data_IF_001879353760
#
_entry.id   IF_001879353760
#
_cell.length_a   1.000
_cell.length_b   1.000
_cell.length_c   1.000
_cell.angle_alpha   90.00
_cell.angle_beta   90.00
_cell.angle_gamma   90.00
#
_symmetry.space_group_name_H-M   'P 1'
#
loop_
_entity.id
_entity.type
_entity.pdbx_description
1 polymer ?
#
# COMPACT_ATOMS: atom_id res chain seq x y z
N UNK A 1 18.05 34.52 73.99
CA UNK A 1 17.26 35.32 72.84
C UNK A 1 17.04 34.27 71.86
N UNK A 2 15.81 34.42 71.32
CA UNK A 2 15.85 33.64 69.98
C UNK A 2 16.12 32.99 69.03
N UNK A 3 15.99 31.18 68.92
CA UNK A 3 15.15 31.05 67.82
C UNK A 3 15.84 31.35 66.01
N UNK A 4 15.85 29.85 66.17
CA UNK A 4 15.22 29.26 64.96
C UNK A 4 16.07 28.05 64.70
N UNK A 5 15.23 26.95 64.20
CA UNK A 5 15.26 25.13 64.59
C UNK A 5 15.47 24.73 63.06
N UNK A 6 16.10 23.58 62.94
CA UNK A 6 16.38 22.18 62.01
C UNK A 6 16.11 21.54 62.63
N UNK A 7 15.01 20.29 63.16
CA UNK A 7 15.84 18.84 63.84
C UNK A 7 15.78 18.05 63.05
N UNK A 8 16.79 17.66 63.10
CA UNK A 8 16.88 15.97 62.04
C UNK A 8 16.26 14.91 63.19
N UNK A 9 15.60 14.38 63.16
CA UNK A 9 14.85 13.39 63.84
C UNK A 9 15.03 11.77 63.34
N UNK A 10 15.71 11.28 63.93
CA UNK A 10 16.36 9.97 63.49
C UNK A 10 15.22 9.03 64.22
N UNK A 11 14.53 8.36 63.96
CA UNK A 11 13.97 7.25 64.84
C UNK A 11 12.90 6.66 64.19
N UNK A 12 13.30 5.48 63.33
CA UNK A 12 12.05 4.30 63.77
C UNK A 12 12.72 3.06 63.13
N UNK A 13 13.50 2.32 63.62
CA UNK A 13 13.41 0.32 62.97
C UNK A 13 11.75 0.12 63.25
N UNK A 14 11.24 -0.49 62.24
CA UNK A 14 10.54 -1.57 62.41
C UNK A 14 10.45 -1.96 61.03
N UNK A 15 10.92 -3.31 60.98
CA UNK A 15 10.75 -4.36 59.63
C UNK A 15 9.25 -4.76 59.97
N UNK A 16 8.31 -4.17 58.33
CA UNK A 16 7.08 -4.86 58.52
C UNK A 16 7.25 -6.08 57.09
N UNK A 17 7.16 -6.91 57.43
CA UNK A 17 7.08 -7.92 56.27
C UNK A 17 5.83 -7.35 55.77
N UNK A 18 6.54 -7.49 54.39
CA UNK A 18 5.12 -7.36 53.60
C UNK A 18 4.17 -8.84 53.37
N UNK A 19 2.90 -8.42 53.11
CA UNK A 19 1.73 -9.41 52.73
C UNK A 19 2.24 -10.45 51.66
N UNK A 20 2.15 -12.06 51.85
CA UNK A 20 2.41 -12.47 50.41
C UNK A 20 1.47 -12.43 49.64
N UNK A 21 1.97 -11.93 48.33
CA UNK A 21 1.06 -11.73 47.48
C UNK A 21 0.87 -13.32 46.63
N UNK A 22 -0.45 -13.73 46.49
CA UNK A 22 -0.94 -14.56 45.62
C UNK A 22 -0.72 -14.46 44.35
N UNK A 23 0.38 -15.47 43.88
CA UNK A 23 0.32 -15.77 42.35
C UNK A 23 -0.84 -16.41 41.29
N UNK A 24 -1.87 -15.02 41.13
CA UNK A 24 -2.67 -15.80 39.98
C UNK A 24 -2.04 -15.90 38.72
N UNK A 25 -1.60 -17.42 38.60
CA UNK A 25 -1.42 -17.86 37.20
C UNK A 25 -2.48 -17.20 36.35
N UNK A 26 -2.57 -16.26 35.63
CA UNK A 26 -3.00 -16.15 34.63
C UNK A 26 -2.21 -15.52 33.53
N UNK A 27 -2.02 -16.35 32.38
CA UNK A 27 -1.00 -16.33 31.18
C UNK A 27 -0.90 -14.55 30.99
N UNK A 28 0.17 -13.53 30.78
CA UNK A 28 0.33 -12.47 30.72
C UNK A 28 0.03 -12.71 28.89
N UNK A 29 -1.00 -11.99 28.69
CA UNK A 29 -1.46 -12.10 27.59
C UNK A 29 -0.69 -11.51 26.85
N UNK A 30 0.45 -12.08 25.38
CA UNK A 30 1.43 -11.62 24.76
C UNK A 30 1.04 -10.15 24.12
N UNK A 31 1.35 -8.66 25.28
CA UNK A 31 1.29 -7.85 24.03
C UNK A 31 2.02 -7.24 23.27
N UNK A 32 1.44 -7.28 21.92
CA UNK A 32 2.41 -7.15 20.85
C UNK A 32 3.36 -6.22 21.50
N UNK A 33 4.47 -6.17 20.82
CA UNK A 33 5.91 -5.11 21.02
C UNK A 33 5.47 -4.20 19.70
N UNK A 34 5.03 -3.11 19.93
CA UNK A 34 4.75 -2.19 18.32
C UNK A 34 6.23 -2.54 17.95
N UNK A 35 5.94 -3.07 16.77
CA UNK A 35 7.84 -3.26 15.98
C UNK A 35 7.59 -2.08 15.68
N UNK A 36 8.81 -1.45 16.51
CA UNK A 36 9.49 -0.33 16.05
C UNK A 36 10.00 0.29 14.36
N UNK A 37 9.51 0.97 13.49
CA UNK A 37 10.33 1.13 12.53
C UNK A 37 11.33 0.59 12.24
N UNK A 38 11.98 -0.11 11.44
CA UNK A 38 12.91 -0.73 11.18
C UNK A 38 13.91 0.60 11.15
N UNK A 39 14.75 1.42 11.91
CA UNK A 39 15.65 2.79 11.72
C UNK A 39 16.71 2.18 10.36
N UNK A 40 16.96 1.12 9.94
CA UNK A 40 17.78 0.67 9.56
C UNK A 40 17.38 0.56 7.94
N UNK A 41 16.03 0.35 7.74
CA UNK A 41 15.11 1.17 6.21
C UNK A 41 15.39 2.47 5.86
N UNK A 42 15.35 3.01 7.01
CA UNK A 42 15.48 4.67 6.87
C UNK A 42 17.09 5.08 6.30
N UNK A 43 18.26 4.46 7.31
CA UNK A 43 19.30 4.97 6.89
C UNK A 43 19.89 3.89 5.78
N UNK A 44 19.22 2.60 5.25
CA UNK A 44 20.05 2.23 4.34
C UNK A 44 19.03 2.98 2.96
N UNK A 45 18.13 3.29 2.85
CA UNK A 45 17.30 4.01 1.60
C UNK A 45 18.33 5.31 1.88
N UNK A 46 18.85 6.44 2.87
CA UNK A 46 19.03 7.49 3.26
C UNK A 46 20.70 7.32 2.17
N UNK A 47 21.18 6.56 2.74
CA UNK A 47 22.91 6.02 2.17
C UNK A 47 22.79 5.76 0.87
N UNK A 48 21.65 4.80 0.27
CA UNK A 48 22.01 4.80 -1.36
C UNK A 48 21.31 6.07 -2.33
N UNK A 49 20.40 6.67 -1.65
CA UNK A 49 19.78 7.81 -2.40
C UNK A 49 20.74 8.94 -2.27
N UNK A 50 21.70 8.88 -1.22
CA UNK A 50 22.89 9.90 -1.16
C UNK A 50 23.98 9.39 -1.71
N UNK A 51 24.14 8.44 -2.31
CA UNK A 51 25.53 7.93 -2.82
C UNK A 51 25.32 6.97 -3.84
N UNK A 52 24.21 7.07 -4.72
CA UNK A 52 23.78 6.40 -5.82
C UNK A 52 23.82 7.64 -6.98
N UNK A 53 24.00 7.52 -8.02
CA UNK A 53 23.60 8.41 -9.53
C UNK A 53 22.31 7.89 -9.94
N UNK A 54 21.76 6.87 -9.41
CA UNK A 54 20.16 6.15 -9.57
C UNK A 54 19.18 7.21 -8.71
N UNK A 55 18.59 7.59 -9.61
CA UNK A 55 16.95 8.53 -8.78
C UNK A 55 15.45 7.43 -9.25
N UNK A 56 14.94 7.46 -8.47
CA UNK A 56 13.10 7.42 -8.89
C UNK A 56 12.90 7.67 -9.91
N UNK A 57 12.38 7.32 -11.06
CA UNK A 57 11.56 7.82 -12.32
C UNK A 57 10.58 8.28 -12.29
N UNK A 58 9.58 8.84 -10.60
CA UNK A 58 9.13 9.48 -10.85
C UNK A 58 9.41 11.59 -10.23
N UNK A 59 9.37 12.13 -11.08
CA UNK A 59 9.49 13.60 -10.21
C UNK A 59 9.37 14.00 -8.77
N UNK A 60 10.33 15.01 -8.39
CA UNK A 60 9.84 15.33 -6.98
C UNK A 60 8.68 15.43 -6.47
N UNK A 61 7.60 16.05 -7.28
CA UNK A 61 6.38 16.88 -7.32
C UNK A 61 5.70 15.81 -7.26
N UNK A 62 6.08 14.28 -8.20
CA UNK A 62 5.26 13.59 -8.00
C UNK A 62 5.25 12.67 -7.07
N UNK A 63 6.04 12.41 -6.33
CA UNK A 63 6.73 11.78 -4.92
C UNK A 63 5.77 12.50 -4.14
N UNK A 64 6.37 13.78 -4.07
CA UNK A 64 5.38 14.70 -2.57
C UNK A 64 4.31 14.18 -3.00
N UNK A 65 3.32 13.93 -3.88
CA UNK A 65 1.76 13.42 -3.61
C UNK A 65 1.78 12.43 -2.31
N UNK A 66 2.29 11.48 -2.94
CA UNK A 66 2.55 10.17 -2.13
C UNK A 66 2.79 10.47 -0.86
N UNK A 67 4.29 10.79 -0.76
CA UNK A 67 4.66 11.35 0.40
C UNK A 67 4.33 11.97 1.29
N UNK A 68 3.36 12.87 1.08
CA UNK A 68 2.50 14.19 2.30
C UNK A 68 1.50 13.18 2.65
N UNK A 69 0.91 12.27 1.96
CA UNK A 69 -0.02 11.02 2.52
C UNK A 69 0.39 10.24 3.74
N UNK A 70 1.67 9.34 2.55
CA UNK A 70 2.24 8.50 3.85
C UNK A 70 3.02 8.89 5.04
N UNK A 71 3.14 10.36 5.18
CA UNK A 71 3.48 11.05 6.42
C UNK A 71 2.38 11.44 7.52
N UNK A 72 1.31 10.74 7.30
CA UNK A 72 -0.43 11.31 7.44
C UNK A 72 -0.70 10.07 8.30
N UNK A 73 -0.53 8.82 7.52
CA UNK A 73 -0.65 7.75 7.58
C UNK A 73 -0.01 6.31 7.70
N UNK A 74 1.30 6.37 7.77
CA UNK A 74 2.59 5.21 8.20
C UNK A 74 2.03 5.45 9.55
N UNK A 75 2.50 4.17 9.86
CA UNK A 75 2.81 3.11 9.37
C UNK A 75 1.25 2.44 9.11
N UNK A 76 1.18 1.85 7.70
CA UNK A 76 0.09 1.19 7.06
C UNK A 76 0.06 0.55 6.12
N UNK A 77 -0.87 -0.04 5.12
CA UNK A 77 -0.53 -1.49 4.40
C UNK A 77 -0.70 -0.69 3.05
N UNK A 78 0.46 -0.67 2.67
CA UNK A 78 0.50 -0.38 1.48
C UNK A 78 1.28 -0.96 -0.05
N UNK A 79 0.55 -0.85 -0.80
CA UNK A 79 0.55 -1.66 -2.12
C UNK A 79 0.94 -1.43 -3.51
N UNK A 80 2.20 -1.65 -4.25
CA UNK A 80 2.92 -1.57 -4.87
C UNK A 80 3.06 -2.25 -6.32
N UNK A 81 2.09 -2.10 -7.31
CA UNK A 81 2.49 -2.21 -8.99
C UNK A 81 3.72 -1.98 -9.30
N UNK A 82 4.63 -2.61 -8.99
CA UNK A 82 5.60 -2.07 -9.62
C UNK A 82 6.95 -2.25 -8.77
N UNK A 83 8.34 -2.79 -9.13
CA UNK A 83 9.42 -2.97 -8.32
C UNK A 83 10.58 -2.48 -9.11
N UNK A 84 11.62 -1.43 -8.61
CA UNK A 84 12.27 -0.89 -9.11
C UNK A 84 12.77 0.43 -8.18
N UNK A 85 13.69 1.24 -8.88
CA UNK A 85 14.54 2.40 -8.37
C UNK A 85 14.04 3.38 -7.37
N UNK A 86 12.78 3.01 -7.27
CA UNK A 86 12.30 4.17 -6.00
C UNK A 86 11.39 3.26 -4.50
N UNK A 87 11.23 1.61 -4.69
CA UNK A 87 11.30 0.87 -4.08
C UNK A 87 11.97 1.45 -2.73
N UNK A 88 12.96 1.55 -2.16
CA UNK A 88 13.56 1.53 -1.30
C UNK A 88 13.55 2.63 -0.35
N UNK A 89 13.08 3.67 -1.47
CA UNK A 89 11.77 5.05 -0.91
C UNK A 89 10.62 4.69 -0.47
N UNK A 90 10.05 3.92 -1.11
CA UNK A 90 8.61 4.06 -0.34
C UNK A 90 8.63 2.60 0.04
N UNK A 91 9.33 2.00 0.75
CA UNK A 91 9.55 1.22 2.16
C UNK A 91 9.99 2.11 3.23
N UNK A 92 10.92 2.63 2.78
CA UNK A 92 11.37 3.76 3.88
C UNK A 92 10.80 4.66 4.26
N UNK A 93 9.37 5.57 3.20
CA UNK A 93 8.38 6.26 3.22
C UNK A 93 7.23 5.20 4.92
N UNK A 94 6.83 4.29 4.68
CA UNK A 94 5.93 3.94 4.94
C UNK A 94 7.27 2.63 6.22
N UNK A 95 7.89 2.86 6.69
CA UNK A 95 8.60 2.42 7.74
C UNK A 95 7.92 1.89 9.31
N UNK A 96 7.98 1.01 9.41
CA UNK A 96 7.22 0.53 10.66
C UNK A 96 5.50 -0.60 9.83
N UNK A 97 5.48 -0.26 8.60
CA UNK A 97 4.36 -0.63 8.01
C UNK A 97 4.38 -1.66 7.41
N UNK A 98 3.62 -2.33 6.52
CA UNK A 98 3.78 -3.33 5.42
C UNK A 98 3.39 -2.44 3.83
N UNK A 99 4.83 -2.74 3.15
CA UNK A 99 4.85 -2.27 1.80
C UNK A 99 5.07 -3.24 1.24
N UNK A 100 4.41 -3.49 -0.08
CA UNK A 100 4.06 -4.82 -0.90
C UNK A 100 4.25 -4.37 -2.26
N UNK A 101 5.42 -5.10 -3.24
CA UNK A 101 5.88 -4.86 -4.68
C UNK A 101 5.79 -5.96 -5.08
N UNK A 102 4.51 -5.97 -6.58
CA UNK A 102 4.64 -6.79 -7.23
C UNK A 102 5.34 -6.28 -8.76
N UNK A 103 5.67 -7.31 -9.02
CA UNK A 103 7.02 -7.18 -10.55
C UNK A 103 6.42 -8.26 -11.59
N UNK A 104 6.41 -8.10 -12.57
CA UNK A 104 6.29 -8.83 -13.69
C UNK A 104 7.46 -9.38 -14.33
N UNK A 105 8.70 -8.76 -14.12
CA UNK A 105 10.29 -9.35 -15.17
C UNK A 105 10.79 -9.97 -14.10
N UNK A 106 10.83 -11.21 -14.26
CA UNK A 106 11.47 -12.34 -13.20
C UNK A 106 13.59 -11.87 -13.07
N UNK A 107 13.78 -11.10 -14.39
CA UNK A 107 15.10 -10.98 -14.41
C UNK A 107 15.20 -9.95 -13.27
N UNK A 108 14.39 -8.59 -13.97
CA UNK A 108 14.42 -7.50 -13.19
C UNK A 108 14.07 -7.58 -11.53
N UNK A 109 13.18 -8.40 -11.16
CA UNK A 109 12.39 -8.80 -9.84
C UNK A 109 13.97 -9.02 -8.88
N UNK A 110 15.10 -10.37 -9.81
CA UNK A 110 15.92 -10.91 -9.12
C UNK A 110 16.82 -9.82 -9.17
N UNK A 111 17.24 -8.95 -10.31
CA UNK A 111 18.53 -7.73 -10.19
C UNK A 111 17.89 -7.16 -8.61
N UNK A 112 17.04 -6.22 -8.38
CA UNK A 112 16.56 -5.28 -7.53
C UNK A 112 16.61 -5.88 -6.21
N UNK A 113 16.19 -6.99 -5.79
CA UNK A 113 16.19 -7.55 -4.53
C UNK A 113 17.57 -8.36 -4.34
N UNK A 114 18.78 -8.35 -4.93
CA UNK A 114 20.09 -8.85 -4.63
C UNK A 114 20.60 -7.61 -3.68
N UNK A 115 19.83 -6.54 -4.46
CA UNK A 115 20.94 -4.70 -4.31
C UNK A 115 19.75 -4.29 -3.31
N UNK A 116 18.46 -4.75 -2.82
CA UNK A 116 17.54 -4.39 -1.90
C UNK A 116 17.13 -5.93 -1.10
N UNK A 117 17.86 -6.80 -0.19
CA UNK A 117 16.99 -7.96 0.42
C UNK A 117 16.28 -7.39 1.08
N UNK A 118 16.07 -6.49 1.70
CA UNK A 118 14.76 -6.43 2.49
C UNK A 118 13.50 -5.91 2.16
N UNK A 119 13.15 -5.51 0.83
CA UNK A 119 11.99 -5.45 0.05
C UNK A 119 11.35 -6.35 0.02
N UNK A 120 10.17 -6.52 0.55
CA UNK A 120 9.10 -7.61 0.36
C UNK A 120 8.21 -6.98 -1.37
N UNK A 121 9.01 -7.91 -2.02
CA UNK A 121 7.89 -8.72 -3.53
C UNK A 121 7.57 -9.68 -3.69
N UNK A 122 6.62 -9.87 -4.93
CA UNK A 122 6.11 -10.76 -5.09
C UNK A 122 6.69 -10.85 -7.05
N UNK A 123 7.15 -11.69 -8.00
CA UNK A 123 7.29 -11.65 -9.37
C UNK A 123 5.42 -12.41 -9.66
N UNK A 124 4.89 -11.19 -10.56
CA UNK A 124 3.63 -11.75 -10.99
C UNK A 124 3.12 -11.92 -12.32
N UNK A 125 2.33 -12.11 -12.93
CA UNK A 125 2.21 -12.35 -14.13
C UNK A 125 0.60 -11.67 -14.72
N UNK A 126 0.75 -10.43 -15.27
CA UNK A 126 -0.10 -9.74 -15.81
C UNK A 126 -0.49 -10.19 -17.16
N UNK A 127 -1.68 -10.76 -17.51
CA UNK A 127 -2.09 -11.62 -18.71
C UNK A 127 -2.51 -11.07 -19.53
N UNK A 128 -2.74 -9.34 -19.89
CA UNK A 128 -3.52 -8.42 -20.26
C UNK A 128 -2.41 -7.59 -21.36
N UNK A 129 -2.60 -7.40 -22.46
CA UNK A 129 -1.99 -6.73 -23.18
C UNK A 129 -2.05 -5.44 -23.58
N UNK A 130 -1.70 -4.52 -23.92
CA UNK A 130 -1.62 -2.96 -24.24
C UNK A 130 -2.44 -2.90 -25.49
N UNK A 131 -2.52 -3.54 -26.49
CA UNK A 131 -3.41 -3.67 -27.72
C UNK A 131 -4.66 -4.45 -27.18
N UNK A 132 -4.85 -4.72 -26.26
CA UNK A 132 -6.21 -5.53 -25.89
C UNK A 132 -7.17 -4.21 -25.29
N UNK A 133 -6.79 -3.04 -24.70
CA UNK A 133 -7.13 -2.62 -24.25
C UNK A 133 -8.86 -1.80 -24.50
N UNK A 134 -9.24 -1.44 -25.54
CA UNK A 134 -10.78 -1.35 -26.03
C UNK A 134 -11.60 -2.79 -25.78
N UNK A 135 -10.76 -4.05 -26.83
CA UNK A 135 -11.41 -4.93 -25.82
C UNK A 135 -11.91 -5.61 -24.81
N UNK A 136 -10.93 -5.11 -23.80
CA UNK A 136 -11.10 -5.22 -22.38
C UNK A 136 -12.23 -4.31 -21.72
N UNK A 137 -12.39 -3.17 -21.95
CA UNK A 137 -13.51 -2.05 -22.17
C UNK A 137 -14.52 -3.06 -22.68
N UNK A 138 -15.11 -3.57 -23.45
CA UNK A 138 -16.10 -3.85 -23.96
C UNK A 138 -16.66 -5.25 -23.03
N UNK A 139 -15.93 -6.32 -23.05
CA UNK A 139 -15.81 -7.52 -22.62
C UNK A 139 -16.35 -7.46 -21.09
N UNK A 140 -15.57 -6.64 -20.27
CA UNK A 140 -16.40 -6.23 -18.78
C UNK A 140 -17.27 -5.94 -18.47
N UNK A 141 -18.22 -5.08 -19.28
CA UNK A 141 -19.24 -5.14 -18.96
C UNK A 141 -20.46 -6.17 -19.29
N UNK A 142 -19.87 -6.76 -20.00
CA UNK A 142 -20.73 -8.40 -20.33
C UNK A 142 -20.68 -9.46 -19.35
N UNK A 143 -19.62 -9.73 -18.56
CA UNK A 143 -19.11 -10.46 -17.30
C UNK A 143 -19.95 -10.16 -15.97
N UNK A 144 -20.91 -10.58 -15.67
CA UNK A 144 -21.04 -10.37 -14.37
C UNK A 144 -20.12 -10.35 -13.22
N UNK A 145 -19.77 -11.02 -13.04
CA UNK A 145 -18.14 -10.81 -12.26
C UNK A 145 -17.40 -9.92 -11.99
N UNK A 146 -17.48 -9.15 -13.44
CA UNK A 146 -16.34 -7.99 -13.59
C UNK A 146 -16.74 -6.88 -13.08
N UNK A 147 -18.24 -6.76 -12.62
CA UNK A 147 -18.99 -5.77 -12.06
C UNK A 147 -19.77 -5.68 -11.14
N UNK A 148 -19.65 -3.97 -10.30
CA UNK A 148 -20.06 -4.56 -8.77
C UNK A 148 -21.86 -4.55 -8.78
N UNK A 149 -22.38 -5.31 -7.90
CA UNK A 149 -21.67 -5.44 -6.45
C UNK A 149 -20.81 -6.72 -6.83
N UNK A 150 -20.77 -7.76 -7.79
CA UNK A 150 -20.29 -9.02 -7.83
C UNK A 150 -18.73 -8.74 -8.46
N UNK A 151 -18.08 -8.27 -8.66
CA UNK A 151 -17.14 -7.51 -8.83
C UNK A 151 -15.72 -8.39 -8.08
N UNK A 152 -15.13 -9.43 -8.86
CA UNK A 152 -14.15 -10.10 -7.13
C UNK A 152 -12.67 -10.45 -8.21
N UNK A 153 -11.87 -10.71 -7.75
CA UNK A 153 -10.51 -10.58 -8.53
C UNK A 153 -9.99 -12.18 -8.47
N UNK A 154 -9.84 -12.82 -6.54
CA UNK A 154 -9.25 -13.79 -6.64
C UNK A 154 -10.15 -14.87 -7.62
N UNK A 155 -9.46 -16.19 -8.29
CA UNK A 155 -10.15 -17.20 -8.89
C UNK A 155 -11.07 -16.88 -10.17
N UNK A 156 -10.92 -15.35 -10.16
CA UNK A 156 -12.31 -14.88 -10.85
C UNK A 156 -11.57 -14.89 -13.17
N UNK A 157 -11.04 -15.81 -13.53
CA UNK A 157 -10.23 -16.14 -15.14
C UNK A 157 -11.58 -15.73 -15.99
N UNK A 158 -12.99 -15.72 -15.73
CA UNK A 158 -13.81 -15.35 -16.57
C UNK A 158 -13.64 -13.61 -16.92
N UNK A 159 -13.45 -12.79 -15.63
CA UNK A 159 -13.12 -11.17 -15.67
C UNK A 159 -11.84 -10.74 -16.19
N UNK A 160 -11.49 -10.67 -17.78
CA UNK A 160 -10.00 -10.30 -18.42
C UNK A 160 -9.13 -9.76 -17.64
N UNK A 161 -10.03 -8.48 -17.07
CA UNK A 161 -9.31 -7.42 -16.38
C UNK A 161 -9.01 -8.17 -14.79
N UNK A 162 -9.49 -9.33 -14.24
CA UNK A 162 -9.15 -9.42 -12.51
C UNK A 162 -8.00 -9.70 -12.76
N UNK A 163 -6.87 -9.94 -11.92
CA UNK A 163 -5.31 -10.44 -11.98
C UNK A 163 -6.06 -11.30 -11.01
N UNK A 164 -6.28 -12.53 -10.97
CA UNK A 164 -6.99 -13.22 -10.59
C UNK A 164 -5.91 -14.23 -9.83
N UNK A 165 -4.81 -14.38 -10.20
CA UNK A 165 -3.92 -15.47 -9.68
C UNK A 165 -2.42 -14.73 -8.39
N UNK A 166 -2.91 -13.56 -7.96
CA UNK A 166 -1.71 -12.56 -7.01
C UNK A 166 -1.45 -13.48 -5.66
N UNK A 167 0.05 -13.58 -5.52
CA UNK A 167 -0.28 -13.94 -3.96
C UNK A 167 -1.35 -13.76 -2.80
N UNK A 168 -1.30 -14.84 -2.23
CA UNK A 168 -2.65 -14.90 -1.23
C UNK A 168 -2.70 -13.65 -0.57
N UNK A 169 -1.61 -13.10 -0.03
CA UNK A 169 -1.47 -12.03 1.02
C UNK A 169 -2.06 -10.27 0.75
N UNK A 170 -1.91 -10.72 -1.04
CA UNK A 170 -2.51 -9.67 -2.09
C UNK A 170 -4.17 -9.27 -1.62
N UNK A 171 -5.20 -10.32 -1.59
CA UNK A 171 -6.22 -10.79 -1.22
C UNK A 171 -6.78 -10.31 0.03
N UNK A 172 -6.19 -10.94 1.05
CA UNK A 172 -6.15 -11.11 2.15
C UNK A 172 -6.12 -10.17 3.26
N UNK A 173 -5.44 -8.77 2.22
CA UNK A 173 -4.64 -7.70 3.29
C UNK A 173 -5.74 -6.52 2.54
N UNK A 174 -5.97 -5.68 3.72
CA UNK A 174 -7.08 -4.37 3.44
C UNK A 174 -5.95 -2.76 3.08
N UNK A 175 -5.79 -2.88 1.75
CA UNK A 175 -4.73 -1.77 1.26
C UNK A 175 -4.95 -0.53 2.05
N UNK A 176 -4.48 0.43 2.25
CA UNK A 176 -4.49 1.73 3.01
C UNK A 176 -4.09 2.59 1.78
N UNK A 177 -3.14 2.51 0.93
CA UNK A 177 -2.27 3.09 0.19
C UNK A 177 -2.24 1.74 -1.15
N UNK A 178 -2.79 2.26 -2.55
CA UNK A 178 -2.25 1.39 -3.37
C UNK A 178 -1.28 2.41 -4.55
N UNK A 179 0.01 2.28 -5.12
CA UNK A 179 0.46 2.81 -6.16
C UNK A 179 0.50 1.91 -7.26
N UNK A 180 0.50 2.57 -8.53
CA UNK A 180 -0.01 1.76 -9.55
C UNK A 180 1.24 2.53 -10.48
N UNK A 181 2.39 1.82 -10.77
CA UNK A 181 3.34 2.29 -11.42
C UNK A 181 3.90 1.43 -12.37
N UNK A 182 3.41 -0.09 -12.36
CA UNK A 182 3.63 -1.15 -13.14
C UNK A 182 2.18 -1.60 -13.80
N UNK A 183 2.63 -2.83 -14.52
CA UNK A 183 3.59 -3.18 -15.46
C UNK A 183 4.02 -2.05 -16.76
N UNK A 184 4.70 -2.05 -17.18
CA UNK A 184 5.78 -1.33 -18.45
C UNK A 184 4.59 -0.46 -19.27
N UNK A 185 3.83 -1.16 -20.22
CA UNK A 185 3.18 -0.27 -20.86
C UNK A 185 3.34 0.28 -22.05
N UNK A 186 4.40 0.17 -22.30
CA UNK A 186 5.14 1.27 -22.65
C UNK A 186 4.93 0.60 -24.78
N UNK A 187 4.76 0.00 -24.85
CA UNK A 187 4.94 -1.15 -26.58
C UNK A 187 3.27 -1.86 -26.59
N UNK A 188 2.67 -1.68 -27.82
CA UNK A 188 1.56 -2.99 -27.87
C UNK A 188 1.29 -4.18 -27.11
N UNK A 189 2.17 -5.12 -27.51
CA UNK A 189 2.28 -6.40 -26.86
C UNK A 189 2.83 -6.66 -25.06
N UNK A 190 3.05 -5.40 -24.73
CA UNK A 190 3.94 -5.42 -23.41
C UNK A 190 2.41 -5.35 -22.43
N UNK A 191 2.51 -5.98 -21.33
CA UNK A 191 1.11 -5.88 -20.50
C UNK A 191 1.02 -4.14 -19.83
N UNK A 192 -0.22 -4.21 -19.50
CA UNK A 192 -0.70 -2.68 -19.55
C UNK A 192 -1.44 -2.73 -18.27
N UNK A 193 -1.48 -1.15 -17.81
CA UNK A 193 -1.44 -1.22 -16.03
C UNK A 193 -3.16 -1.17 -16.05
N UNK A 194 -3.78 -1.67 -17.05
CA UNK A 194 -5.50 -2.13 -17.20
C UNK A 194 -6.30 -2.57 -15.81
N UNK A 195 -5.30 -3.81 -15.94
CA UNK A 195 -5.51 -4.82 -14.33
C UNK A 195 -5.50 -4.54 -13.40
N UNK A 196 -4.04 -3.89 -13.28
CA UNK A 196 -3.98 -3.31 -12.09
C UNK A 196 -4.84 -2.20 -11.76
N UNK A 197 -4.95 -1.09 -12.57
CA UNK A 197 -6.18 -0.39 -12.26
C UNK A 197 -7.45 -1.13 -12.28
N UNK A 198 -7.76 -1.77 -12.65
CA UNK A 198 -9.19 -2.50 -11.96
C UNK A 198 -8.47 -3.13 -10.43
N UNK A 199 -7.72 -3.87 -10.45
CA UNK A 199 -7.48 -4.59 -9.53
C UNK A 199 -7.85 -3.64 -8.03
N UNK A 200 -6.95 -2.46 -8.19
CA UNK A 200 -7.15 -1.36 -6.98
C UNK A 200 -8.63 -0.99 -6.87
N UNK A 201 -9.39 -0.62 -7.88
CA UNK A 201 -10.79 -0.37 -7.61
C UNK A 201 -11.68 -1.58 -7.22
N UNK A 202 -11.65 -2.81 -7.41
CA UNK A 202 -12.38 -3.47 -6.86
C UNK A 202 -11.63 -3.69 -5.10
N UNK A 203 -10.36 -4.11 -5.05
CA UNK A 203 -9.93 -4.17 -3.65
C UNK A 203 -9.76 -2.82 -2.65
N UNK A 204 -10.42 -1.84 -3.37
CA UNK A 204 -10.56 -0.84 -2.69
C UNK A 204 -12.04 -0.45 -2.09
N UNK A 205 -12.92 -1.32 -2.75
CA UNK A 205 -14.18 -1.21 -2.73
C UNK A 205 -14.58 -2.16 -1.92
N UNK A 206 -14.02 -3.52 -1.77
CA UNK A 206 -14.18 -4.50 -0.92
C UNK A 206 -13.51 -4.27 0.38
N UNK A 207 -12.75 -3.31 0.76
CA UNK A 207 -12.50 -3.03 2.01
C UNK A 207 -13.75 -2.93 3.26
N UNK A 208 -13.28 -4.02 4.16
CA UNK A 208 -14.64 -4.73 5.38
C UNK A 208 -14.29 -3.12 6.34
N UNK A 209 -13.22 -2.87 6.36
CA UNK A 209 -13.01 -1.58 7.45
C UNK A 209 -13.57 -0.38 7.16
N UNK A 210 -13.71 0.37 8.49
CA UNK A 210 -13.99 1.75 7.82
C UNK A 210 -12.94 2.30 7.10
N UNK A 211 -13.25 3.78 6.42
CA UNK A 211 -12.21 4.43 5.36
C UNK A 211 -11.80 4.19 4.55
N UNK A 212 -11.10 4.63 3.47
CA UNK A 212 -10.72 5.07 1.86
C UNK A 212 -9.30 4.38 1.56
N UNK A 213 -8.88 3.92 0.45
CA UNK A 213 -8.22 3.35 0.11
C UNK A 213 -7.87 4.54 -0.93
N UNK A 214 -6.33 5.25 -0.38
CA UNK A 214 -5.61 6.03 -1.72
C UNK A 214 -4.84 5.56 -2.45
N UNK A 215 -5.16 6.07 -4.01
CA UNK A 215 -4.77 5.33 -5.11
C UNK A 215 -4.45 6.32 -5.85
N UNK A 216 -2.63 6.12 -6.10
CA UNK A 216 -2.38 6.85 -7.08
C UNK A 216 -1.85 5.80 -8.62
N UNK A 217 -1.82 6.54 -9.42
CA UNK A 217 -1.78 6.59 -10.63
C UNK A 217 -0.57 7.39 -10.96
N UNK A 218 0.22 6.36 -11.98
CA UNK A 218 1.17 7.15 -12.85
C UNK A 218 1.07 7.06 -14.39
N UNK A 219 1.87 7.67 -14.96
CA UNK A 219 1.41 7.61 -16.37
C UNK A 219 0.21 8.22 -17.13
N UNK A 220 -0.11 8.88 -16.58
CA UNK A 220 -1.86 9.52 -16.74
C UNK A 220 -1.92 10.38 -18.47
N UNK A 221 -0.66 11.16 -18.66
CA UNK A 221 -0.65 11.26 -19.72
C UNK A 221 -1.16 10.36 -21.27
N UNK A 222 -0.71 9.05 -20.62
CA UNK A 222 -1.09 8.25 -21.57
C UNK A 222 -2.61 8.14 -21.95
N UNK A 223 -3.25 7.61 -22.83
CA UNK A 223 -4.42 7.26 -23.49
C UNK A 223 -5.42 6.63 -22.57
N UNK A 224 -4.67 5.05 -22.27
CA UNK A 224 -5.47 4.18 -22.01
C UNK A 224 -5.53 4.14 -20.31
N UNK A 225 -4.19 4.66 -20.13
CA UNK A 225 -4.31 4.26 -17.97
C UNK A 225 -5.62 6.00 -17.83
N UNK A 226 -5.48 7.24 -18.88
CA UNK A 226 -6.51 7.80 -18.23
C UNK A 226 -8.03 7.22 -18.82
N UNK A 227 -8.36 6.21 -19.59
CA UNK A 227 -9.48 5.84 -20.17
C UNK A 227 -9.99 4.77 -18.82
N UNK A 228 -9.18 4.10 -18.60
CA UNK A 228 -9.08 3.02 -17.23
C UNK A 228 -8.89 3.83 -16.06
N UNK A 229 -8.90 4.90 -15.31
CA UNK A 229 -9.28 5.37 -14.45
C UNK A 229 -10.00 6.12 -14.14
N UNK A 230 -10.85 6.76 -14.98
CA UNK A 230 -12.05 7.45 -15.30
C UNK A 230 -13.22 6.40 -15.26
N UNK A 231 -12.79 5.11 -15.70
CA UNK A 231 -14.08 3.99 -15.77
C UNK A 231 -14.06 3.48 -14.20
N UNK A 232 -12.98 3.16 -13.78
CA UNK A 232 -12.55 2.43 -12.35
C UNK A 232 -12.13 3.08 -10.87
N UNK A 233 -11.52 3.90 -11.20
CA UNK A 233 -11.33 4.83 -10.07
C UNK A 233 -11.91 6.34 -10.17
N UNK A 234 -12.85 6.09 -10.80
CA UNK A 234 -13.95 7.73 -11.44
C UNK A 234 -13.08 8.75 -11.06
N UNK A 235 -14.11 9.62 -11.88
CA UNK A 235 -13.69 10.96 -11.54
C UNK A 235 -14.02 11.75 -10.18
N UNK A 236 -14.76 11.13 -9.58
CA UNK A 236 -15.95 11.76 -8.50
C UNK A 236 -14.75 11.78 -7.15
N UNK A 237 -13.75 10.64 -7.38
CA UNK A 237 -12.70 10.13 -5.99
C UNK A 237 -11.50 11.03 -6.53
N UNK A 238 -11.15 11.53 -7.81
CA UNK A 238 -10.00 12.48 -8.04
C UNK A 238 -9.69 13.62 -6.94
N UNK A 239 -8.85 13.63 -6.22
CA UNK A 239 -8.71 14.34 -5.02
C UNK A 239 -7.50 15.21 -5.48
N UNK A 240 -6.24 15.08 -6.24
CA UNK A 240 -5.29 15.51 -6.75
C UNK A 240 -4.39 14.94 -7.91
N UNK A 241 -3.68 15.70 -8.41
CA UNK A 241 -2.52 14.79 -9.03
C UNK A 241 -1.02 15.94 -9.72
N UNK A 242 -0.06 15.70 -9.63
CA UNK A 242 1.27 16.84 -10.16
C UNK A 242 1.58 15.38 -11.72
N UNK A 243 1.90 16.71 -12.13
CA UNK A 243 2.75 15.82 -13.73
C UNK A 243 1.54 15.18 -13.96
N UNK A 244 2.57 13.38 -14.09
CA UNK A 244 1.45 12.27 -14.44
C UNK A 244 1.27 11.48 -13.66
N UNK A 245 0.97 12.25 -12.21
CA UNK A 245 0.51 11.52 -11.28
C UNK A 245 -0.61 11.86 -10.64
N UNK A 246 -1.75 11.25 -10.97
CA UNK A 246 -3.35 11.23 -10.08
C UNK A 246 -3.20 10.11 -8.82
N UNK A 247 -4.33 11.18 -8.05
CA UNK A 247 -4.67 10.66 -6.65
C UNK A 247 -6.11 10.76 -6.74
N UNK A 248 -6.68 9.24 -6.42
CA UNK A 248 -7.86 9.31 -6.00
C UNK A 248 -7.80 8.63 -4.73
N UNK A 249 -9.20 8.88 -3.87
CA UNK A 249 -9.45 8.45 -2.62
C UNK A 249 -11.31 7.63 -2.41
N UNK A 250 -10.48 6.63 -3.03
CA UNK A 250 -12.06 5.19 -2.85
C UNK A 250 -12.35 4.49 -1.66
N UNK A 251 -13.85 5.55 -1.05
CA UNK A 251 -14.54 4.36 -0.01
C UNK A 251 -14.78 3.47 -0.43
N UNK A 252 -14.86 2.80 0.62
CA UNK A 252 -15.58 1.10 0.25
C UNK A 252 -16.78 1.11 0.17
N UNK A 253 -17.31 0.21 -0.69
CA UNK A 253 -18.68 -0.08 -0.79
C UNK A 253 -19.82 0.32 -0.48
N UNK A 254 -20.29 1.45 -0.71
CA UNK A 254 -22.01 1.66 0.08
C UNK A 254 -22.93 0.74 -0.67
N UNK A 255 -23.55 0.36 0.71
CA UNK A 255 -24.83 -0.66 0.04
C UNK A 255 -25.86 0.09 -1.01
N UNK A 256 -25.97 1.70 -1.26
CA UNK A 256 -26.49 1.86 -1.91
C UNK A 256 -25.82 2.23 -3.51
N UNK A 257 -24.59 1.90 -3.67
CA UNK A 257 -24.09 1.72 -4.67
C UNK A 257 -24.73 1.43 -6.08
N UNK A 258 -25.07 2.17 -7.06
CA UNK A 258 -25.62 1.65 -8.26
C UNK A 258 -24.99 0.36 -8.53
N UNK A 259 -26.19 -0.90 -8.77
CA UNK A 259 -26.27 -1.94 -9.36
C UNK A 259 -25.41 -1.55 -10.82
N UNK A 260 -24.54 -2.01 -11.33
CA UNK A 260 -23.81 -2.65 -12.49
C UNK A 260 -22.55 -1.41 -13.04
N UNK A 261 -22.09 -0.39 -12.11
CA UNK A 261 -21.07 0.39 -12.78
C UNK A 261 -20.27 0.80 -11.19
N UNK A 262 -19.03 1.18 -11.71
CA UNK A 262 -17.87 1.39 -11.01
C UNK A 262 -18.09 2.84 -10.38
N UNK A 263 -18.69 3.74 -11.82
CA UNK A 263 -18.41 5.20 -11.35
C UNK A 263 -20.32 5.48 -11.33
#
# INVERSE_FOLDING_TARGET
MANSSAQSNDSCNRALNPPSLRQTNHPLKFIPVLQQPSSDELRSALLHYATSPIVPQQTLSEIRVSFDVLRRRSPCNFLVFGLGHDSPMWSAFNSGGTTLFLEEDPSWFQSVLRKSPSLRAHNVRYPTKLSEADELMESYRKEPECIPPKARLRDNRRCRLALADLPGEVYKMEWDLIMIDAPKGYFAEAPGRMGAIYSAAVMARERKGEGFTDVFLHDVDRKVEKKFAMEFLCKKYLVGGSGRLWHFRIPRASGNETAGTFC
#
